data_IF_436836260182
#
_entry.id   IF_436836260182
#
_cell.length_a   1.000
_cell.length_b   1.000
_cell.length_c   1.000
_cell.angle_alpha   90.00
_cell.angle_beta   90.00
_cell.angle_gamma   90.00
#
_symmetry.space_group_name_H-M   'P 1'
#
loop_
_entity.id
_entity.type
_entity.pdbx_description
1 polymer ?
#
# COMPACT_ATOMS: atom_id res chain seq x y z
N UNK A 1 49.07 15.80 -31.04
CA UNK A 1 49.70 15.14 -30.72
C UNK A 1 49.49 13.54 -30.15
N UNK A 2 49.53 12.97 -30.60
CA UNK A 2 48.89 10.91 -30.65
C UNK A 2 50.54 10.69 -29.94
N UNK A 3 50.18 9.16 -29.55
CA UNK A 3 49.45 8.03 -29.07
C UNK A 3 49.88 7.63 -28.10
N UNK A 4 48.34 6.13 -27.82
CA UNK A 4 48.91 5.44 -27.64
C UNK A 4 49.19 4.58 -26.36
N UNK A 5 48.28 3.56 -25.77
CA UNK A 5 48.48 2.22 -25.97
C UNK A 5 47.50 1.10 -25.24
N UNK A 6 47.56 0.48 -26.12
CA UNK A 6 46.93 -0.86 -25.37
C UNK A 6 47.54 -2.03 -25.24
N UNK A 7 46.58 -2.75 -24.08
CA UNK A 7 47.28 -4.16 -23.92
C UNK A 7 46.16 -4.79 -23.42
N UNK A 8 46.03 -6.13 -24.46
CA UNK A 8 45.59 -7.74 -24.73
C UNK A 8 45.94 -8.17 -23.54
N UNK A 9 44.86 -9.39 -22.84
CA UNK A 9 45.06 -10.38 -23.31
C UNK A 9 45.17 -10.98 -21.40
N UNK A 10 44.25 -12.09 -21.38
CA UNK A 10 44.41 -13.16 -20.69
C UNK A 10 43.31 -14.28 -21.12
N UNK A 11 43.26 -15.18 -21.89
CA UNK A 11 42.72 -16.25 -22.04
C UNK A 11 43.24 -17.23 -21.21
N UNK A 12 42.31 -17.91 -20.27
CA UNK A 12 43.09 -19.29 -19.66
C UNK A 12 41.49 -20.32 -19.45
N UNK A 13 41.76 -21.27 -20.30
CA UNK A 13 40.88 -22.41 -20.34
C UNK A 13 41.80 -23.59 -19.56
N UNK A 14 41.07 -23.87 -18.57
CA UNK A 14 41.74 -25.00 -17.92
C UNK A 14 40.45 -26.32 -18.34
N UNK A 15 41.37 -27.30 -19.01
CA UNK A 15 41.02 -28.83 -19.73
C UNK A 15 41.03 -29.87 -17.90
N UNK A 16 40.10 -30.46 -17.79
CA UNK A 16 40.18 -31.54 -16.61
C UNK A 16 39.31 -32.92 -17.59
N UNK A 17 40.66 -34.04 -17.92
CA UNK A 17 40.62 -34.52 -18.35
C UNK A 17 40.11 -35.87 -17.48
N UNK A 18 39.56 -37.28 -17.90
CA UNK A 18 39.29 -38.48 -17.27
C UNK A 18 40.32 -39.40 -17.66
N UNK A 19 40.89 -40.17 -16.67
CA UNK A 19 41.35 -41.93 -16.65
C UNK A 19 40.53 -42.31 -16.25
N UNK A 20 40.48 -43.47 -17.43
CA UNK A 20 39.86 -44.61 -18.04
C UNK A 20 40.36 -45.92 -17.01
N UNK A 21 39.55 -47.26 -17.27
CA UNK A 21 39.75 -48.45 -17.85
C UNK A 21 40.16 -49.48 -15.88
N UNK A 22 38.97 -50.11 -15.91
CA UNK A 22 39.64 -51.59 -16.03
C UNK A 22 38.97 -52.09 -15.10
N UNK A 23 38.32 -53.38 -15.95
CA UNK A 23 38.28 -54.88 -15.62
C UNK A 23 36.42 -55.53 -14.72
N UNK A 24 36.07 -56.35 -15.06
CA UNK A 24 35.24 -57.54 -15.17
C UNK A 24 35.15 -57.90 -13.70
N UNK A 25 34.09 -58.52 -12.74
CA UNK A 25 33.47 -59.70 -13.04
C UNK A 25 32.25 -60.06 -12.14
N UNK A 26 31.17 -60.52 -12.86
CA UNK A 26 30.22 -60.87 -11.72
C UNK A 26 28.70 -60.46 -11.94
N UNK A 27 27.67 -61.14 -12.95
CA UNK A 27 26.31 -61.03 -12.78
C UNK A 27 25.97 -61.86 -11.72
N UNK A 28 24.86 -61.39 -11.22
CA UNK A 28 24.13 -62.54 -10.46
C UNK A 28 22.54 -61.54 -10.82
N UNK A 29 21.53 -62.36 -11.74
CA UNK A 29 20.16 -62.22 -11.97
C UNK A 29 19.55 -62.19 -11.05
N UNK A 30 18.96 -61.02 -10.82
CA UNK A 30 17.91 -60.93 -9.73
C UNK A 30 16.12 -60.40 -10.55
N UNK A 31 15.37 -61.27 -10.31
CA UNK A 31 14.05 -61.32 -10.61
C UNK A 31 13.93 -59.85 -10.71
N UNK A 32 12.71 -59.61 -11.51
CA UNK A 32 11.48 -58.30 -11.39
C UNK A 32 10.95 -58.40 -10.03
N UNK A 33 11.17 -57.68 -9.36
CA UNK A 33 9.62 -57.27 -8.27
C UNK A 33 9.44 -55.89 -9.03
N UNK A 34 8.05 -56.07 -9.16
CA UNK A 34 7.31 -54.53 -9.51
C UNK A 34 6.80 -54.36 -8.60
N UNK A 35 8.19 -53.10 -7.80
CA UNK A 35 8.09 -51.94 -6.76
C UNK A 35 6.71 -50.71 -7.63
N UNK A 36 5.85 -50.76 -6.51
CA UNK A 36 4.51 -49.82 -7.13
C UNK A 36 5.56 -48.08 -7.16
N UNK A 37 5.31 -47.97 -8.29
CA UNK A 37 6.02 -46.30 -8.55
C UNK A 37 4.90 -45.35 -7.53
N UNK A 38 5.78 -44.82 -6.60
CA UNK A 38 4.80 -43.72 -5.45
C UNK A 38 4.19 -43.12 -6.44
N UNK A 39 2.82 -42.54 -6.63
CA UNK A 39 2.11 -41.75 -6.95
C UNK A 39 2.58 -40.72 -7.27
N UNK A 40 2.90 -39.94 -8.31
CA UNK A 40 3.53 -38.57 -8.69
C UNK A 40 2.34 -37.40 -7.96
N UNK A 41 3.63 -37.05 -6.66
CA UNK A 41 2.20 -36.06 -5.71
C UNK A 41 2.57 -34.73 -6.51
N UNK A 42 1.25 -34.63 -7.40
CA UNK A 42 1.41 -33.15 -8.55
C UNK A 42 1.75 -32.29 -7.52
N UNK A 43 2.28 -31.18 -8.19
CA UNK A 43 3.22 -30.15 -7.39
C UNK A 43 1.66 -29.64 -6.50
N UNK A 44 2.20 -29.42 -4.83
CA UNK A 44 1.66 -28.90 -3.95
C UNK A 44 1.06 -27.70 -4.05
N UNK A 45 0.06 -27.27 -4.57
CA UNK A 45 -0.24 -25.56 -4.63
C UNK A 45 -0.06 -24.97 -3.61
N UNK A 46 0.89 -24.22 -2.70
CA UNK A 46 0.76 -23.84 -1.69
C UNK A 46 -0.27 -22.46 -1.78
N UNK A 47 -1.18 -22.83 -0.51
CA UNK A 47 -2.26 -21.66 -0.44
C UNK A 47 -1.93 -20.29 -0.57
N UNK A 48 -2.50 -19.31 -1.31
CA UNK A 48 -1.72 -18.15 -1.74
C UNK A 48 -2.56 -17.16 -0.28
N UNK A 49 -1.38 -16.20 0.34
CA UNK A 49 -1.78 -15.14 1.47
C UNK A 49 -2.90 -14.34 0.61
N UNK A 50 -3.90 -14.22 1.23
CA UNK A 50 -4.56 -12.90 1.04
C UNK A 50 -3.77 -11.92 0.62
N UNK A 51 -4.45 -10.85 0.21
CA UNK A 51 -3.79 -9.31 -0.24
C UNK A 51 -4.36 -8.29 1.24
N UNK A 52 -3.90 -7.77 1.23
CA UNK A 52 -3.94 -6.51 2.66
C UNK A 52 -3.34 -5.05 2.00
N UNK A 53 -4.77 -4.02 2.08
CA UNK A 53 -4.49 -2.56 1.74
C UNK A 53 -4.58 -1.80 2.97
N UNK A 54 -3.90 -1.03 3.18
CA UNK A 54 -4.01 -0.02 4.36
C UNK A 54 -4.76 1.28 3.72
N UNK A 55 -5.38 1.64 2.30
CA UNK A 55 -5.46 2.86 2.46
C UNK A 55 -6.75 2.36 1.12
N UNK A 56 -7.88 2.22 1.69
CA UNK A 56 -9.42 2.30 1.21
C UNK A 56 -10.11 3.34 1.18
N UNK A 57 -10.25 4.12 0.71
CA UNK A 57 -11.54 4.78 0.78
C UNK A 57 -12.94 4.62 0.26
N UNK A 58 -12.94 3.72 -0.45
CA UNK A 58 -14.12 2.85 -1.22
C UNK A 58 -13.99 1.79 -2.15
N UNK A 59 -14.86 1.33 -2.16
CA UNK A 59 -14.94 0.05 -3.55
C UNK A 59 -15.94 -0.18 -4.14
N UNK A 60 -15.82 -0.79 -5.21
CA UNK A 60 -17.32 -1.47 -5.94
C UNK A 60 -18.67 -0.67 -5.78
N UNK A 61 -18.43 0.99 -6.16
CA UNK A 61 -19.87 1.79 -6.03
C UNK A 61 -19.78 2.00 -4.69
N UNK A 62 -19.24 1.54 -3.61
CA UNK A 62 -19.60 2.38 -2.23
C UNK A 62 -18.41 3.21 -1.77
N UNK A 63 -18.90 4.26 -1.19
CA UNK A 63 -17.86 5.33 -0.93
C UNK A 63 -17.96 5.54 0.98
N UNK A 64 -16.91 5.18 1.26
CA UNK A 64 -17.03 5.11 2.84
C UNK A 64 -17.21 6.14 3.73
N UNK A 65 -16.69 7.41 3.02
CA UNK A 65 -16.99 8.77 3.54
C UNK A 65 -18.19 9.30 4.01
N UNK A 66 -19.20 8.45 3.38
CA UNK A 66 -20.62 8.52 3.80
C UNK A 66 -20.96 8.73 4.98
N UNK A 67 -21.77 9.10 5.72
CA UNK A 67 -22.27 9.40 7.09
C UNK A 67 -23.00 8.34 7.71
N UNK A 68 -24.10 8.11 6.52
CA UNK A 68 -25.36 7.30 6.78
C UNK A 68 -24.93 5.75 5.84
N UNK A 69 -23.97 5.49 5.49
CA UNK A 69 -23.20 4.12 4.78
C UNK A 69 -23.92 2.89 5.32
N UNK A 70 -24.73 1.94 4.86
CA UNK A 70 -25.28 0.77 5.48
C UNK A 70 -24.85 0.09 5.17
N UNK A 71 -25.27 -1.13 6.17
CA UNK A 71 -24.83 -2.31 6.32
C UNK A 71 -24.74 -3.58 4.79
N UNK A 72 -25.92 -2.95 3.86
CA UNK A 72 -25.57 -3.58 2.45
C UNK A 72 -24.70 -3.34 1.84
N UNK A 73 -24.16 -1.73 1.81
CA UNK A 73 -23.57 -1.05 0.96
C UNK A 73 -22.17 -1.82 1.54
N UNK A 74 -21.73 -1.26 2.98
CA UNK A 74 -20.37 -1.58 3.33
C UNK A 74 -20.05 -3.27 3.09
N UNK A 75 -21.01 -4.06 3.01
CA UNK A 75 -21.05 -5.94 2.73
C UNK A 75 -20.43 -6.07 1.62
N UNK A 76 -21.39 -5.27 0.57
CA UNK A 76 -20.88 -5.27 -0.98
C UNK A 76 -19.53 -4.74 -0.96
N UNK A 77 -19.23 -3.67 -0.51
CA UNK A 77 -18.00 -3.46 -0.99
C UNK A 77 -16.85 -4.38 -0.03
N UNK A 78 -16.90 -4.86 0.69
CA UNK A 78 -16.06 -6.14 1.69
C UNK A 78 -16.24 -7.43 0.82
N UNK A 79 -17.25 -7.40 0.63
CA UNK A 79 -17.52 -8.98 -0.72
C UNK A 79 -17.02 -8.94 -2.02
N UNK A 80 -16.76 -7.22 -2.86
CA UNK A 80 -15.90 -7.11 -3.56
C UNK A 80 -14.85 -6.77 -3.31
N UNK A 81 -13.88 -6.58 -2.08
CA UNK A 81 -12.54 -6.81 -1.84
C UNK A 81 -12.26 -8.39 -2.21
N UNK A 82 -13.17 -8.69 -1.47
CA UNK A 82 -12.91 -10.44 -1.11
C UNK A 82 -12.10 -11.07 -2.23
N UNK A 83 -13.61 -11.12 -3.83
CA UNK A 83 -13.31 -11.49 -4.82
C UNK A 83 -11.90 -10.56 -5.92
N UNK A 84 -11.09 -9.81 -5.33
CA UNK A 84 -10.05 -9.12 -5.76
C UNK A 84 -9.36 -9.72 -4.61
N UNK A 85 -9.52 -10.95 -3.74
CA UNK A 85 -8.25 -11.37 -2.89
C UNK A 85 -7.65 -10.91 -2.34
N UNK A 86 -8.49 -9.81 -1.28
CA UNK A 86 -8.42 -8.66 -0.31
C UNK A 86 -8.93 -8.97 0.60
N UNK A 87 -9.17 -9.73 1.78
CA UNK A 87 -9.51 -10.20 2.94
C UNK A 87 -9.43 -9.49 4.60
N UNK A 88 -8.69 -8.60 4.09
CA UNK A 88 -8.22 -7.79 5.44
C UNK A 88 -7.67 -6.22 4.17
N UNK A 89 -8.40 -5.39 5.30
CA UNK A 89 -8.11 -3.56 4.41
C UNK A 89 -8.40 -2.78 6.10
N UNK A 90 -7.66 -1.95 5.93
CA UNK A 90 -7.80 -0.68 6.26
C UNK A 90 -8.94 0.52 5.69
N UNK A 91 -9.94 0.92 6.27
CA UNK A 91 -11.06 1.62 5.73
C UNK A 91 -10.45 2.85 5.77
N UNK A 92 -10.53 3.69 5.16
CA UNK A 92 -9.73 5.24 5.31
C UNK A 92 -10.60 6.05 5.15
N UNK A 93 -10.76 7.04 6.45
CA UNK A 93 -11.90 8.68 6.55
C UNK A 93 -10.62 9.32 6.40
N UNK A 94 -11.44 10.30 5.20
CA UNK A 94 -10.26 11.64 5.01
C UNK A 94 -10.73 12.65 5.38
N UNK A 95 -9.70 13.47 5.20
CA UNK A 95 -10.37 15.18 6.04
C UNK A 95 -11.90 15.35 6.04
N UNK A 96 -12.60 16.18 7.35
CA UNK A 96 -13.72 15.98 7.29
C UNK A 96 -13.76 16.86 9.27
N UNK A 97 -14.88 17.77 8.99
CA UNK A 97 -15.04 17.81 10.86
C UNK A 97 -14.91 16.68 11.71
N UNK A 98 -14.35 17.27 13.05
CA UNK A 98 -14.35 15.94 13.78
C UNK A 98 -15.64 15.25 14.30
N UNK A 99 -16.52 16.40 14.15
CA UNK A 99 -17.94 15.57 14.46
C UNK A 99 -17.75 14.71 13.41
N UNK A 100 -17.96 15.14 12.22
CA UNK A 100 -18.26 13.92 11.27
C UNK A 100 -17.48 12.93 11.20
N UNK A 101 -16.37 13.10 11.55
CA UNK A 101 -15.18 11.96 11.50
C UNK A 101 -16.07 11.01 12.80
N UNK A 102 -16.10 11.35 13.42
CA UNK A 102 -16.70 11.13 14.78
C UNK A 102 -17.97 10.07 14.68
N UNK A 103 -18.69 10.94 13.66
CA UNK A 103 -20.16 10.20 13.24
C UNK A 103 -19.72 9.05 12.49
N UNK A 104 -19.09 9.23 11.39
CA UNK A 104 -18.43 7.93 10.76
C UNK A 104 -18.03 6.84 11.17
N UNK A 105 -16.92 6.93 12.29
CA UNK A 105 -16.35 6.22 13.04
C UNK A 105 -17.42 5.07 13.95
N UNK A 106 -18.02 5.97 14.85
CA UNK A 106 -19.29 5.28 15.24
C UNK A 106 -20.51 4.46 14.42
N UNK A 107 -20.15 5.10 13.72
CA UNK A 107 -21.02 4.08 12.54
C UNK A 107 -20.87 2.62 12.14
N UNK A 108 -19.46 3.02 11.93
CA UNK A 108 -18.56 1.69 10.91
C UNK A 108 -18.23 1.22 12.60
N UNK A 109 -18.16 0.95 13.56
CA UNK A 109 -17.91 0.18 14.68
C UNK A 109 -18.97 -0.65 14.54
N UNK A 110 -20.46 0.00 14.55
CA UNK A 110 -21.62 -0.14 14.78
C UNK A 110 -21.77 -1.28 13.56
N UNK A 111 -21.31 -0.82 12.12
CA UNK A 111 -21.19 -2.09 11.69
C UNK A 111 -20.59 -3.63 11.52
N UNK A 112 -19.45 -3.00 12.06
CA UNK A 112 -18.45 -4.14 12.22
C UNK A 112 -18.98 -5.24 13.76
N UNK A 113 -19.46 -4.45 14.46
CA UNK A 113 -19.82 -5.04 15.64
C UNK A 113 -21.15 -5.95 15.26
N UNK A 114 -22.30 -5.66 14.18
CA UNK A 114 -23.44 -5.98 13.87
C UNK A 114 -22.80 -7.14 12.61
N UNK A 115 -21.73 -7.43 12.07
CA UNK A 115 -21.72 -8.17 10.82
C UNK A 115 -20.40 -9.06 11.35
N UNK A 116 -20.00 -10.08 11.41
CA UNK A 116 -18.79 -10.57 11.65
C UNK A 116 -17.73 -10.97 10.43
N UNK A 117 -18.19 -10.91 9.09
CA UNK A 117 -17.60 -10.89 7.75
C UNK A 117 -16.92 -9.44 8.01
N UNK A 118 -17.93 -8.66 8.07
CA UNK A 118 -17.35 -6.90 7.76
C UNK A 118 -16.37 -6.66 9.04
N UNK A 119 -16.65 -7.13 10.20
CA UNK A 119 -15.75 -6.74 11.27
C UNK A 119 -14.29 -7.59 11.56
N UNK A 120 -14.15 -8.82 10.94
CA UNK A 120 -12.98 -9.66 10.42
C UNK A 120 -12.56 -8.79 8.90
N UNK A 121 -12.68 -8.55 7.83
CA UNK A 121 -12.39 -7.61 6.62
C UNK A 121 -12.03 -6.16 6.95
N UNK A 122 -12.40 -5.52 7.88
CA UNK A 122 -12.14 -3.86 8.18
C UNK A 122 -11.63 -3.96 9.66
N UNK A 123 -10.10 -4.97 9.34
CA UNK A 123 -9.56 -4.90 10.54
C UNK A 123 -8.54 -3.47 11.58
N UNK A 124 -8.77 -2.28 10.43
CA UNK A 124 -8.44 -0.68 11.39
C UNK A 124 -9.16 0.10 10.87
N UNK A 125 -9.02 1.39 10.86
CA UNK A 125 -8.85 2.53 10.27
C UNK A 125 -7.38 3.08 10.17
N UNK A 126 -7.59 3.49 8.95
CA UNK A 126 -6.42 4.60 8.76
C UNK A 126 -7.33 5.82 8.61
N UNK A 127 -6.88 7.06 9.31
CA UNK A 127 -7.32 8.50 9.27
C UNK A 127 -6.33 9.13 8.89
N UNK A 128 -6.60 9.86 7.39
CA UNK A 128 -6.29 10.77 6.64
C UNK A 128 -6.11 11.89 6.83
N UNK A 129 -5.72 12.76 7.47
CA UNK A 129 -6.40 13.82 7.58
C UNK A 129 -6.87 14.19 9.15
N UNK A 130 -7.43 15.00 10.22
CA UNK A 130 -7.37 16.44 9.27
C UNK A 130 -6.23 16.94 9.30
N UNK A 131 -5.30 16.82 10.00
CA UNK A 131 -3.81 17.37 10.53
C UNK A 131 -2.82 17.20 9.02
N UNK A 132 -3.40 17.77 7.79
CA UNK A 132 -2.68 17.95 6.44
C UNK A 132 -2.17 19.47 6.26
N UNK A 133 -1.65 19.31 5.71
CA UNK A 133 -0.90 21.03 4.95
C UNK A 133 -2.48 21.73 4.40
N UNK A 134 -2.84 22.58 4.64
CA UNK A 134 -3.83 23.70 3.78
C UNK A 134 -3.49 23.90 2.88
N UNK A 135 -2.21 24.14 2.51
CA UNK A 135 -1.09 24.75 1.41
C UNK A 135 -1.90 24.04 -0.18
N UNK A 136 -2.33 25.16 -0.61
CA UNK A 136 -2.92 25.01 -2.18
C UNK A 136 -1.77 24.11 -3.23
N UNK A 137 -2.05 22.92 -3.74
CA UNK A 137 -1.64 21.52 -4.23
C UNK A 137 -0.76 20.38 -2.96
N UNK A 138 -1.11 20.68 -1.67
CA UNK A 138 -0.20 19.55 -0.91
C UNK A 138 -1.85 19.14 -0.02
N UNK A 139 -2.57 19.69 0.05
CA UNK A 139 -4.28 19.42 0.62
C UNK A 139 -4.78 18.43 -0.83
N UNK A 140 -4.15 18.29 -1.78
CA UNK A 140 -4.67 17.23 -2.55
C UNK A 140 -6.23 17.56 -2.89
N UNK A 141 -7.45 16.45 -2.77
CA UNK A 141 -8.92 16.11 -2.71
C UNK A 141 -9.43 16.37 -1.66
N UNK A 142 -8.31 16.97 -0.21
CA UNK A 142 -8.84 17.27 1.35
C UNK A 142 -9.73 18.80 1.40
N UNK A 143 -10.65 18.86 1.80
CA UNK A 143 -11.05 20.15 2.34
C UNK A 143 -10.04 21.24 3.13
N UNK A 144 -9.33 21.77 3.35
CA UNK A 144 -8.90 23.27 3.42
C UNK A 144 -9.50 23.57 4.87
N UNK A 145 -10.67 23.72 4.92
CA UNK A 145 -11.02 24.53 5.81
C UNK A 145 -11.55 23.26 6.99
N UNK A 146 -11.32 22.47 7.34
CA UNK A 146 -10.62 21.26 8.26
C UNK A 146 -9.33 21.06 9.12
N UNK A 147 -8.33 21.55 8.16
CA UNK A 147 -7.21 21.22 8.27
C UNK A 147 -6.64 22.01 9.65
N UNK A 148 -5.96 21.40 10.10
CA UNK A 148 -4.97 22.19 11.33
C UNK A 148 -3.98 21.70 12.09
N UNK A 149 -3.24 22.28 13.28
CA UNK A 149 -1.99 21.78 13.55
C UNK A 149 -2.96 20.32 14.50
N UNK A 150 -2.35 19.31 14.76
CA UNK A 150 -2.71 17.74 15.49
C UNK A 150 -3.13 18.16 16.89
N UNK A 151 -4.15 18.08 17.31
CA UNK A 151 -4.58 17.76 18.74
C UNK A 151 -4.55 16.81 19.74
N UNK A 152 -3.99 16.32 20.64
CA UNK A 152 -4.01 14.90 21.19
C UNK A 152 -5.56 14.73 21.35
N UNK A 153 -6.39 15.56 22.48
CA UNK A 153 -7.67 15.21 22.42
C UNK A 153 -8.60 15.16 21.27
N UNK A 154 -8.29 15.79 20.72
CA UNK A 154 -9.41 15.55 19.45
C UNK A 154 -8.98 13.84 19.04
N UNK A 155 -7.98 13.69 18.49
CA UNK A 155 -7.60 12.28 18.82
C UNK A 155 -7.99 10.97 19.32
N UNK A 156 -7.81 11.38 20.63
CA UNK A 156 -8.73 10.62 21.55
C UNK A 156 -9.68 10.42 21.74
N UNK A 157 -10.92 11.29 21.41
CA UNK A 157 -12.30 11.88 20.57
C UNK A 157 -12.46 10.68 19.81
N UNK A 158 -11.59 10.84 18.82
CA UNK A 158 -11.65 10.16 17.21
C UNK A 158 -11.69 8.47 17.72
N UNK A 159 -10.80 8.62 18.20
CA UNK A 159 -9.88 7.07 18.73
C UNK A 159 -11.39 5.97 19.42
N UNK A 160 -11.42 7.01 20.32
CA UNK A 160 -13.00 6.53 21.32
C UNK A 160 -14.33 6.09 20.38
N UNK A 161 -14.10 7.22 19.34
CA UNK A 161 -15.30 6.99 18.49
C UNK A 161 -15.51 6.02 17.76
N UNK A 162 -13.45 5.30 17.46
CA UNK A 162 -13.14 4.64 16.22
C UNK A 162 -13.19 2.84 17.23
N UNK A 163 -13.40 2.70 18.27
CA UNK A 163 -13.71 1.69 19.38
C UNK A 163 -12.07 1.72 19.35
N UNK A 164 -11.29 2.33 19.22
CA UNK A 164 -9.52 1.76 19.22
C UNK A 164 -8.85 0.99 18.15
N UNK A 165 -9.68 1.55 17.09
CA UNK A 165 -9.23 1.15 15.84
C UNK A 165 -8.67 1.82 14.78
N UNK A 166 -8.57 2.89 14.91
CA UNK A 166 -7.80 3.98 14.39
C UNK A 166 -6.11 3.13 14.58
N UNK A 167 -5.37 2.33 13.36
CA UNK A 167 -4.32 1.67 13.16
C UNK A 167 -3.12 2.70 12.42
N UNK A 168 -3.35 3.78 11.83
CA UNK A 168 -2.88 4.27 10.97
C UNK A 168 -3.21 5.80 10.88
N UNK A 169 -2.35 7.08 11.24
CA UNK A 169 -2.94 8.34 10.97
C UNK A 169 -1.83 8.80 9.91
N UNK A 170 -2.58 9.72 8.81
CA UNK A 170 -1.49 10.34 7.89
C UNK A 170 -1.94 11.76 8.78
N UNK A 171 -0.36 12.78 8.66
CA UNK A 171 -0.41 13.96 8.87
C UNK A 171 0.91 14.94 8.43
N UNK A 172 0.59 15.84 8.05
CA UNK A 172 1.86 16.52 8.03
C UNK A 172 2.58 17.14 8.84
N UNK A 173 3.54 17.17 9.34
CA UNK A 173 4.92 17.18 10.17
C UNK A 173 5.32 18.45 10.58
N UNK A 174 5.23 19.56 9.73
CA UNK A 174 5.12 21.01 9.66
C UNK A 174 4.41 21.64 10.96
N UNK A 175 3.73 21.14 10.88
CA UNK A 175 2.48 21.87 12.13
C UNK A 175 3.32 22.22 13.42
N UNK A 176 3.24 23.19 14.01
CA UNK A 176 3.53 23.47 15.33
C UNK A 176 3.34 22.64 16.31
N UNK A 177 3.96 21.82 17.17
CA UNK A 177 3.41 20.54 17.73
C UNK A 177 3.28 18.90 17.71
N UNK A 178 3.59 19.08 16.42
CA UNK A 178 3.69 17.49 15.54
C UNK A 178 4.46 16.52 16.10
N UNK A 179 5.69 16.91 16.32
CA UNK A 179 6.79 15.96 17.05
C UNK A 179 5.94 15.40 18.78
N UNK A 180 5.05 15.94 19.16
CA UNK A 180 4.77 15.76 20.40
C UNK A 180 3.02 14.79 20.26
N UNK A 181 2.40 15.34 19.13
CA UNK A 181 1.66 14.85 19.15
C UNK A 181 2.24 13.14 18.33
N UNK A 182 3.13 13.13 17.39
CA UNK A 182 3.46 11.85 17.44
C UNK A 182 3.99 11.08 18.46
N UNK A 183 4.75 11.59 19.41
CA UNK A 183 5.04 10.64 20.56
C UNK A 183 3.94 10.06 21.03
N UNK A 184 2.87 11.02 21.61
CA UNK A 184 1.49 10.48 22.12
C UNK A 184 1.06 9.39 21.22
N UNK A 185 0.42 9.13 20.18
CA UNK A 185 -0.42 8.63 19.35
C UNK A 185 0.30 7.66 19.19
N UNK A 186 1.87 7.13 18.67
CA UNK A 186 2.87 6.26 18.79
C UNK A 186 2.77 5.48 20.25
N UNK A 187 3.00 6.26 20.86
CA UNK A 187 2.83 5.27 22.31
C UNK A 187 1.45 4.87 22.88
N UNK A 188 0.75 4.70 21.64
CA UNK A 188 -0.84 4.20 22.35
C UNK A 188 -1.15 3.01 20.61
N UNK A 189 0.06 3.01 20.47
CA UNK A 189 0.29 1.86 19.02
C UNK A 189 -0.08 2.15 18.11
N UNK A 190 -0.55 3.66 17.49
CA UNK A 190 -0.75 3.55 16.26
C UNK A 190 -0.14 4.22 15.51
N UNK A 191 0.27 3.60 13.87
CA UNK A 191 1.54 4.14 13.03
C UNK A 191 1.08 5.68 12.53
N UNK A 192 2.15 6.64 12.48
CA UNK A 192 2.43 7.58 11.75
C UNK A 192 2.99 7.46 10.37
N UNK A 193 2.27 7.89 9.65
CA UNK A 193 2.55 8.33 7.95
C UNK A 193 2.35 10.16 7.92
N UNK A 194 3.78 10.31 7.22
CA UNK A 194 3.52 11.41 6.79
C UNK A 194 3.34 11.80 5.11
N UNK A 195 1.70 12.09 4.66
CA UNK A 195 1.89 12.82 3.51
C UNK A 195 1.11 14.14 3.15
N UNK A 196 0.88 14.39 2.14
CA UNK A 196 0.25 15.79 1.86
C UNK A 196 0.56 17.15 3.11
N UNK A 197 1.88 17.14 2.69
CA UNK A 197 2.83 17.98 3.66
C UNK A 197 3.93 18.87 2.67
N UNK A 198 4.32 19.78 2.90
CA UNK A 198 5.72 20.67 2.73
C UNK A 198 6.65 20.60 3.80
N UNK A 199 6.74 19.78 4.08
CA UNK A 199 7.58 19.72 5.41
C UNK A 199 8.91 19.59 5.27
N UNK A 200 9.85 20.40 5.48
CA UNK A 200 11.26 20.90 5.39
C UNK A 200 12.23 19.79 6.27
N UNK A 201 13.45 19.67 5.99
CA UNK A 201 14.34 18.32 6.88
C UNK A 201 14.10 18.24 8.20
N UNK A 202 14.20 19.74 8.83
CA UNK A 202 14.06 19.45 10.44
C UNK A 202 12.39 19.13 10.75
N UNK A 203 11.50 19.11 9.98
CA UNK A 203 10.50 18.82 10.55
C UNK A 203 10.20 17.17 10.52
N UNK A 204 10.68 16.75 9.25
CA UNK A 204 10.85 15.37 8.93
C UNK A 204 11.29 14.43 9.70
N UNK A 205 12.28 15.29 10.31
CA UNK A 205 13.22 14.47 11.31
C UNK A 205 12.83 14.10 12.49
N UNK A 206 12.62 15.32 13.09
CA UNK A 206 11.79 15.47 14.14
C UNK A 206 10.59 14.55 14.40
N UNK A 207 9.83 14.34 13.21
CA UNK A 207 9.05 13.56 12.93
C UNK A 207 9.49 12.10 13.13
N UNK A 208 10.38 11.59 12.67
CA UNK A 208 10.77 10.24 12.32
C UNK A 208 11.50 9.89 13.83
N UNK A 209 12.13 11.08 14.40
CA UNK A 209 12.49 10.56 16.06
C UNK A 209 11.49 10.27 16.98
N UNK A 210 9.98 11.24 16.70
CA UNK A 210 9.25 11.40 17.35
C UNK A 210 8.16 10.13 17.10
N UNK A 211 8.75 9.04 16.10
CA UNK A 211 7.95 8.19 16.23
C UNK A 211 7.12 7.81 14.43
N UNK A 212 7.06 8.43 14.31
CA UNK A 212 6.74 8.14 12.67
C UNK A 212 7.52 7.25 11.86
N UNK A 213 7.13 6.62 11.05
CA UNK A 213 8.01 5.65 10.15
C UNK A 213 7.75 5.11 8.58
N UNK A 214 6.21 6.08 8.13
CA UNK A 214 5.45 5.76 6.95
C UNK A 214 5.69 7.04 6.51
N UNK A 215 5.48 7.07 4.96
CA UNK A 215 4.72 7.82 4.09
C UNK A 215 3.97 7.56 3.07
N UNK A 216 3.08 8.00 3.18
CA UNK A 216 1.37 8.09 2.60
C UNK A 216 1.70 8.15 1.00
N UNK A 217 1.54 7.23 0.28
CA UNK A 217 1.48 7.20 -1.33
C UNK A 217 2.19 8.61 -1.55
N UNK A 218 4.03 8.03 -1.55
CA UNK A 218 4.64 9.18 -1.52
C UNK A 218 5.10 9.16 -3.40
N UNK A 219 5.00 10.90 -3.41
CA UNK A 219 5.30 11.27 -4.76
C UNK A 219 3.52 12.29 -5.25
N UNK A 220 2.20 12.01 -4.29
CA UNK A 220 1.31 12.16 -4.66
C UNK A 220 0.90 12.99 -3.33
N UNK A 221 -0.20 13.81 -3.58
CA UNK A 221 -0.52 14.73 -2.34
C UNK A 221 0.83 16.17 -2.53
N UNK A 222 0.88 16.79 -3.23
CA UNK A 222 1.85 17.63 -4.05
C UNK A 222 1.45 18.37 -4.96
N UNK A 223 1.29 19.72 -5.03
CA UNK A 223 1.79 20.53 -6.65
C UNK A 223 2.51 20.01 -7.56
N UNK A 224 1.66 20.15 -8.70
CA UNK A 224 2.25 19.75 -10.01
C UNK A 224 3.80 20.62 -10.61
N UNK A 225 4.33 21.54 -10.24
CA UNK A 225 5.54 22.61 -9.79
C UNK A 225 5.70 22.30 -8.28
N UNK A 226 6.98 21.67 -8.58
CA UNK A 226 7.89 21.63 -7.10
C UNK A 226 9.24 22.27 -7.85
N UNK A 227 9.61 22.92 -6.46
CA UNK A 227 11.39 23.28 -6.78
C UNK A 227 12.16 21.64 -6.97
N UNK A 228 13.19 21.50 -8.18
CA UNK A 228 13.40 20.77 -9.08
C UNK A 228 14.40 19.91 -8.10
N UNK A 229 14.74 19.88 -7.32
CA UNK A 229 15.46 19.55 -6.77
C UNK A 229 15.19 19.03 -5.00
N UNK A 230 15.06 20.62 -4.29
CA UNK A 230 14.76 20.50 -2.84
C UNK A 230 13.10 20.72 -2.92
N UNK A 231 12.96 19.08 -2.55
CA UNK A 231 11.29 18.98 -2.61
C UNK A 231 10.78 18.11 -1.62
N UNK A 232 9.48 18.14 -0.88
CA UNK A 232 9.34 17.17 0.02
C UNK A 232 9.76 15.71 -0.45
N UNK A 233 9.12 15.65 -1.76
CA UNK A 233 9.43 13.77 -2.22
C UNK A 233 10.80 13.36 -2.26
N UNK A 234 11.75 14.22 -2.36
CA UNK A 234 13.21 14.06 -2.53
C UNK A 234 14.04 13.81 -0.84
N UNK A 235 13.27 14.64 -0.07
CA UNK A 235 13.84 14.33 1.46
C UNK A 235 13.34 13.59 2.04
N UNK A 236 11.83 12.73 1.78
CA UNK A 236 11.23 11.79 2.00
C UNK A 236 11.97 10.24 1.27
N UNK A 237 12.08 10.75 0.03
CA UNK A 237 12.91 9.04 -0.98
C UNK A 237 14.45 9.08 0.47
N UNK A 238 14.68 10.18 0.45
CA UNK A 238 16.18 10.44 1.35
C UNK A 238 16.43 9.74 2.37
N UNK A 239 14.76 9.51 3.77
CA UNK A 239 15.04 8.72 4.79
C UNK A 239 14.80 7.57 4.52
N UNK A 240 15.97 6.53 5.12
CA UNK A 240 16.17 5.05 5.04
C UNK A 240 15.34 4.52 6.24
N UNK A 241 15.00 5.32 7.10
CA UNK A 241 14.28 4.90 7.99
C UNK A 241 12.79 4.98 8.12
N UNK A 242 12.35 5.51 7.35
CA UNK A 242 10.85 5.33 6.42
C UNK A 242 10.04 4.79 5.19
N UNK A 243 9.84 3.83 5.42
CA UNK A 243 8.81 2.81 4.73
C UNK A 243 8.06 3.81 3.81
N UNK A 244 8.05 3.84 2.44
CA UNK A 244 6.75 4.72 1.36
C UNK A 244 6.25 3.32 1.45
N UNK A 245 4.98 4.08 1.58
CA UNK A 245 3.67 3.31 0.16
C UNK A 245 3.50 3.77 -1.09
N UNK A 246 3.35 3.40 -2.13
CA UNK A 246 3.19 3.95 -3.52
C UNK A 246 1.57 3.04 -4.05
N UNK A 247 1.38 4.05 -4.54
CA UNK A 247 -0.20 3.98 -5.87
C UNK A 247 0.61 3.09 -6.69
N UNK A 248 0.76 1.99 -7.35
CA UNK A 248 1.04 1.69 -8.51
C UNK A 248 0.11 0.97 -9.95
N UNK A 249 -0.57 2.44 -10.15
CA UNK A 249 -1.55 2.03 -11.24
C UNK A 249 -0.82 2.94 -12.23
N UNK A 250 0.19 2.93 -12.70
CA UNK A 250 0.79 4.03 -13.28
C UNK A 250 0.41 4.86 -14.12
N UNK A 251 -0.71 6.16 -13.14
CA UNK A 251 -1.67 7.00 -12.86
C UNK A 251 -1.10 8.15 -12.41
N UNK A 252 -0.70 7.56 -11.32
CA UNK A 252 -0.19 9.01 -10.13
C UNK A 252 1.28 8.68 -10.45
N UNK A 253 1.52 7.65 -10.47
CA UNK A 253 3.66 7.30 -10.48
C UNK A 253 3.74 6.75 -11.73
N UNK A 254 4.14 6.92 -13.18
CA UNK A 254 4.57 6.69 -14.18
C UNK A 254 5.13 5.23 -14.03
N UNK A 255 5.24 4.37 -14.70
CA UNK A 255 6.38 3.48 -14.47
C UNK A 255 7.54 3.36 -14.16
N UNK A 256 8.31 4.62 -14.88
CA UNK A 256 9.68 4.58 -14.41
C UNK A 256 9.98 5.33 -13.60
N UNK A 257 9.07 6.04 -13.11
CA UNK A 257 8.92 7.03 -11.94
C UNK A 257 8.76 6.28 -10.72
N UNK A 258 7.69 5.52 -10.59
CA UNK A 258 7.79 4.15 -9.81
C UNK A 258 9.06 3.40 -9.74
N UNK A 259 9.58 3.13 -10.78
CA UNK A 259 10.97 2.47 -11.00
C UNK A 259 11.85 2.78 -10.08
N UNK A 260 12.28 4.09 -10.37
CA UNK A 260 13.19 4.96 -9.57
C UNK A 260 12.91 5.12 -7.99
N UNK A 261 11.58 5.56 -7.71
CA UNK A 261 11.58 5.61 -5.92
C UNK A 261 11.35 4.33 -5.84
N UNK A 262 11.45 3.33 -6.45
CA UNK A 262 11.15 1.57 -5.64
C UNK A 262 12.73 1.44 -5.42
N UNK A 263 14.00 2.07 -6.36
CA UNK A 263 14.93 1.47 -6.45
C UNK A 263 15.78 2.90 -5.40
N UNK A 264 15.56 3.62 -4.74
CA UNK A 264 15.73 4.94 -3.81
C UNK A 264 15.38 4.68 -2.81
N UNK A 265 14.48 3.73 -2.00
CA UNK A 265 14.37 2.97 -1.24
C UNK A 265 15.56 1.85 -0.65
N UNK A 266 15.58 1.72 0.50
CA UNK A 266 16.00 0.28 0.89
C UNK A 266 15.27 -0.75 0.64
N UNK A 267 15.95 -2.32 0.56
CA UNK A 267 15.11 -3.25 0.25
C UNK A 267 13.92 -3.45 1.43
N UNK A 268 13.06 -3.78 1.52
CA UNK A 268 11.42 -3.66 2.78
C UNK A 268 10.92 -2.25 2.72
N UNK A 269 11.58 -1.36 2.26
CA UNK A 269 10.78 0.00 2.58
C UNK A 269 10.63 0.42 1.52
N UNK A 270 9.84 -0.37 0.59
CA UNK A 270 8.95 0.04 -0.68
C UNK A 270 7.59 -0.56 -0.71
N UNK A 271 6.45 -0.15 -0.09
CA UNK A 271 5.26 -1.03 0.31
C UNK A 271 3.91 -0.50 -0.88
N UNK A 272 3.20 -1.31 -1.20
CA UNK A 272 2.19 -0.87 -2.08
C UNK A 272 0.51 -0.82 -1.50
N UNK A 273 -0.05 0.43 -1.36
CA UNK A 273 -1.32 0.67 -1.52
C UNK A 273 -2.38 0.38 -2.87
N UNK A 274 -3.04 0.52 -2.76
CA UNK A 274 -3.96 1.43 -3.49
C UNK A 274 -5.06 3.07 -4.04
N UNK A 275 -5.11 3.10 -2.86
CA UNK A 275 -5.47 4.28 -2.46
C UNK A 275 -6.92 4.33 -2.99
N UNK A 276 -7.78 3.12 -3.55
CA UNK A 276 -9.04 2.71 -3.97
C UNK A 276 -10.38 3.80 -3.26
N UNK A 277 -11.01 4.41 -4.57
CA UNK A 277 -12.47 4.80 -4.36
C UNK A 277 -13.33 4.05 -4.89
N UNK A 278 -14.58 4.44 -4.93
CA UNK A 278 -15.88 3.95 -4.93
C UNK A 278 -15.26 3.18 -6.37
N UNK A 279 -14.75 3.86 -7.40
CA UNK A 279 -14.99 3.41 -9.11
C UNK A 279 -13.86 2.04 -9.04
N UNK A 280 -12.76 1.67 -7.91
CA UNK A 280 -12.08 0.33 -7.96
C UNK A 280 -12.98 -0.78 -7.91
N UNK A 281 -12.66 -1.73 -8.03
CA UNK A 281 -13.51 -2.65 -8.81
C UNK A 281 -15.20 -2.59 -9.12
N UNK A 282 -15.27 -1.54 -9.93
CA UNK A 282 -16.66 -1.15 -10.25
C UNK A 282 -16.60 -0.67 -11.93
N UNK A 283 -17.46 -0.50 -12.79
CA UNK A 283 -17.55 -0.68 -13.98
C UNK A 283 -17.34 1.17 -14.53
N UNK A 284 -16.58 1.64 -15.62
CA UNK A 284 -16.42 2.99 -15.74
C UNK A 284 -17.68 3.92 -15.71
N UNK A 285 -17.80 5.15 -15.09
CA UNK A 285 -18.53 6.04 -14.47
C UNK A 285 -18.60 6.91 -13.68
N UNK A 286 -19.44 7.49 -13.51
CA UNK A 286 -20.00 8.70 -12.05
C UNK A 286 -19.66 8.05 -10.58
N UNK A 287 -19.27 8.53 -9.43
CA UNK A 287 -18.87 8.17 -8.60
C UNK A 287 -18.53 9.12 -7.42
N UNK A 288 -19.14 9.47 -6.52
CA UNK A 288 -18.71 10.23 -5.11
C UNK A 288 -17.63 9.63 -4.35
N UNK A 289 -16.93 10.71 -3.93
CA UNK A 289 -15.95 10.79 -2.52
C UNK A 289 -16.05 12.02 -1.98
N UNK A 290 -16.42 11.73 -0.10
CA UNK A 290 -16.54 12.78 0.43
C UNK A 290 -17.27 14.20 -0.05
N UNK A 291 -18.36 14.01 -1.11
CA UNK A 291 -19.23 14.72 -1.71
C UNK A 291 -19.13 15.00 -2.66
N UNK A 292 -17.67 15.27 -3.48
CA UNK A 292 -17.20 15.11 -4.26
C UNK A 292 -17.70 14.42 -5.61
N UNK A 293 -18.26 14.94 -6.73
CA UNK A 293 -18.61 14.23 -8.03
C UNK A 293 -17.51 13.58 -8.28
N UNK A 294 -17.22 12.51 -9.22
CA UNK A 294 -15.75 11.97 -9.98
C UNK A 294 -16.25 11.18 -10.88
N UNK A 295 -15.58 11.08 -12.22
CA UNK A 295 -15.96 10.58 -13.15
C UNK A 295 -14.50 9.65 -13.83
N UNK A 296 -14.45 8.60 -13.89
CA UNK A 296 -14.09 7.42 -14.57
C UNK A 296 -14.64 6.85 -15.46
N UNK A 297 -13.56 7.15 -16.78
CA UNK A 297 -13.60 6.52 -17.85
C UNK A 297 -12.42 5.47 -17.94
N UNK A 298 -12.52 4.86 -19.62
CA UNK A 298 -11.60 3.85 -20.00
C UNK A 298 -10.12 3.33 -19.23
N UNK A 299 -10.06 5.04 -19.68
CA UNK A 299 -8.40 4.96 -18.95
C UNK A 299 -8.07 5.24 -17.38
N UNK A 300 -8.84 4.98 -16.78
CA UNK A 300 -9.22 4.31 -15.18
C UNK A 300 -8.71 5.49 -14.26
N UNK A 301 -8.40 7.06 -14.54
CA UNK A 301 -8.23 8.24 -14.09
C UNK A 301 -9.64 8.75 -13.44
N UNK A 302 -9.54 8.69 -12.07
CA UNK A 302 -10.26 9.44 -11.46
C UNK A 302 -10.08 11.00 -11.35
N UNK A 303 -11.15 11.51 -11.85
CA UNK A 303 -10.79 13.19 -12.22
C UNK A 303 -11.82 13.76 -11.40
N UNK A 304 -11.21 14.87 -10.56
CA UNK A 304 -12.29 16.12 -10.21
C UNK A 304 -12.58 16.99 -11.70
N UNK A 305 -14.00 16.82 -11.95
CA UNK A 305 -14.50 17.15 -13.16
C UNK A 305 -13.75 18.88 -12.85
N UNK A 306 -13.22 19.10 -14.16
CA UNK A 306 -12.47 20.67 -14.57
C UNK A 306 -11.09 20.76 -13.45
N UNK A 307 -10.90 20.20 -12.66
CA UNK A 307 -9.45 19.81 -11.99
C UNK A 307 -8.16 18.82 -12.84
N UNK A 308 -7.22 19.23 -12.52
CA UNK A 308 -6.01 18.47 -13.14
C UNK A 308 -5.88 17.33 -11.89
N UNK A 309 -6.36 17.08 -10.65
CA UNK A 309 -5.93 16.86 -9.16
C UNK A 309 -6.49 15.32 -9.53
N UNK A 310 -6.42 14.54 -9.41
CA UNK A 310 -6.93 13.22 -8.78
C UNK A 310 -7.27 13.00 -7.20
N UNK A 311 -7.90 12.12 -7.66
CA UNK A 311 -8.86 12.08 -5.87
C UNK A 311 -9.28 10.57 -6.01
N UNK A 312 -8.02 10.10 -5.31
CA UNK A 312 -8.10 8.21 -4.70
C UNK A 312 -8.11 7.72 -6.31
N UNK A 313 -7.59 6.28 -6.24
CA UNK A 313 -7.59 5.31 -7.71
C UNK A 313 -8.88 4.58 -7.72
N UNK A 314 -8.70 4.31 -8.97
CA UNK A 314 -9.93 3.06 -9.30
C UNK A 314 -8.78 1.58 -9.30
N UNK A 315 -7.53 1.67 -9.29
CA UNK A 315 -6.35 0.31 -9.01
C UNK A 315 -7.26 -0.50 -8.34
N UNK A 316 -7.43 -1.70 -8.56
CA UNK A 316 -7.84 -2.81 -7.74
C UNK A 316 -6.12 -3.25 -7.07
N UNK A 317 -6.62 -4.31 -5.90
CA UNK A 317 -5.06 -4.65 -5.59
C UNK A 317 -4.14 -5.93 -6.28
N UNK A 318 -4.93 -6.90 -6.76
CA UNK A 318 -4.15 -8.68 -7.62
C UNK A 318 -4.10 -7.10 -9.02
N UNK A 319 -4.58 -5.64 -9.70
CA UNK A 319 -4.01 -5.05 -10.64
C UNK A 319 -2.98 -4.16 -10.49
N UNK A 320 -2.54 -4.33 -9.02
CA UNK A 320 -1.73 -3.61 -8.51
C UNK A 320 -0.64 -4.82 -8.34
N UNK A 321 -0.32 -5.44 -7.86
CA UNK A 321 0.23 -6.56 -7.92
C UNK A 321 1.03 -6.97 -9.30
N UNK A 322 0.24 -7.27 -10.68
CA UNK A 322 0.39 -7.72 -12.03
C UNK A 322 1.23 -6.42 -12.53
N UNK A 323 1.07 -5.00 -11.86
CA UNK A 323 2.11 -3.84 -12.17
C UNK A 323 3.41 -3.67 -11.82
N UNK A 324 3.66 -4.07 -10.43
CA UNK A 324 4.62 -4.31 -9.91
C UNK A 324 5.66 -5.38 -10.65
N UNK A 325 5.12 -6.97 -11.29
CA UNK A 325 5.73 -7.58 -11.54
C UNK A 325 6.11 -6.87 -13.05
N UNK A 326 4.88 -6.35 -13.94
CA UNK A 326 5.36 -5.78 -15.17
C UNK A 326 6.06 -4.54 -15.23
N UNK A 327 6.35 -3.69 -13.69
CA UNK A 327 6.92 -2.59 -14.46
C UNK A 327 8.27 -2.64 -13.53
N UNK A 328 8.24 -3.56 -12.36
CA UNK A 328 9.46 -3.37 -11.45
C UNK A 328 10.54 -4.75 -11.84
N UNK A 329 9.96 -5.68 -12.73
CA UNK A 329 10.61 -6.74 -12.94
C UNK A 329 10.69 -7.90 -11.87
N UNK A 330 9.96 -7.96 -10.88
CA UNK A 330 9.70 -8.52 -9.86
C UNK A 330 8.97 -10.16 -10.16
N UNK A 331 9.52 -10.68 -9.64
CA UNK A 331 8.55 -11.96 -9.07
C UNK A 331 7.51 -12.36 -8.75
N UNK A 332 6.33 -12.55 -8.87
CA UNK A 332 5.14 -12.53 -8.90
C UNK A 332 4.54 -12.72 -7.40
N UNK A 333 5.44 -13.35 -6.49
CA UNK A 333 5.26 -13.91 -5.32
C UNK A 333 6.25 -12.50 -4.52
N UNK A 334 6.86 -12.62 -5.07
CA UNK A 334 7.62 -11.11 -4.20
C UNK A 334 6.82 -9.89 -4.14
N UNK A 335 6.62 -9.68 -5.84
CA UNK A 335 5.19 -8.51 -6.15
C UNK A 335 4.40 -8.58 -4.93
N UNK A 336 3.37 -10.02 -4.76
CA UNK A 336 2.33 -10.17 -3.75
C UNK A 336 2.79 -9.76 -2.72
N UNK A 337 4.13 -10.42 -2.33
CA UNK A 337 4.08 -9.85 -0.54
C UNK A 337 4.74 -8.63 -0.28
N UNK A 338 4.87 -7.98 -1.20
CA UNK A 338 5.06 -5.99 -1.03
C UNK A 338 3.72 -5.48 -0.86
N UNK A 339 2.83 -6.43 -1.32
CA UNK A 339 1.34 -5.87 -1.57
C UNK A 339 0.25 -6.97 -0.35
N UNK A 340 0.91 -7.47 0.40
CA UNK A 340 -0.11 -8.25 1.39
C UNK A 340 1.10 -8.65 2.80
N UNK A 341 1.80 -9.82 2.92
CA UNK A 341 2.54 -10.43 4.40
C UNK A 341 3.22 -8.87 4.85
N UNK A 342 4.15 -8.13 3.56
CA UNK A 342 5.11 -7.52 4.11
C UNK A 342 4.23 -5.99 4.84
N UNK A 343 3.41 -5.66 4.21
CA UNK A 343 2.38 -4.64 4.44
C UNK A 343 1.84 -4.66 5.75
N UNK A 344 1.00 -6.43 6.07
CA UNK A 344 0.92 -6.83 7.41
C UNK A 344 1.82 -6.61 8.32
N UNK A 345 2.89 -7.52 8.49
CA UNK A 345 3.99 -7.31 9.19
C UNK A 345 4.24 -6.03 9.95
N UNK A 346 4.28 -4.93 8.71
CA UNK A 346 4.69 -3.79 9.31
C UNK A 346 3.59 -3.02 10.78
N UNK A 347 1.95 -3.56 10.37
CA UNK A 347 1.02 -3.40 11.69
C UNK A 347 1.34 -4.39 12.21
N UNK A 348 2.02 -5.38 12.39
CA UNK A 348 2.16 -6.34 13.40
C UNK A 348 0.45 -7.18 13.43
N UNK A 349 0.18 -7.49 11.58
CA UNK A 349 -0.82 -8.33 11.38
C UNK A 349 -0.75 -9.64 10.82
N UNK A 350 -1.60 -10.66 11.35
CA UNK A 350 -1.34 -11.74 10.32
C UNK A 350 -2.48 -11.80 9.33
N UNK A 351 -2.52 -12.30 7.96
CA UNK A 351 -2.97 -12.38 6.85
C UNK A 351 -3.53 -14.00 6.72
N UNK A 352 -5.13 -13.93 6.54
CA UNK A 352 -5.67 -15.04 6.30
C UNK A 352 -4.96 -16.20 4.62
N UNK A 353 -5.68 -16.71 4.76
CA UNK A 353 -5.03 -17.43 3.45
C UNK A 353 -5.98 -17.38 1.99
N UNK A 354 -6.01 -17.13 1.29
CA UNK A 354 -7.13 -17.56 -0.06
C UNK A 354 -7.84 -19.12 -0.33
N UNK A 355 -8.68 -19.52 -0.51
CA UNK A 355 -9.49 -20.63 -0.68
C UNK A 355 -8.95 -21.26 -1.72
N UNK A 356 -8.45 -22.33 -1.92
CA UNK A 356 -7.99 -22.81 -3.10
C UNK A 356 -8.83 -22.61 -4.38
N UNK A 357 -8.30 -22.35 -5.44
CA UNK A 357 -10.06 -22.35 -6.79
C UNK A 357 -10.49 -23.77 -6.70
N UNK A 358 -11.87 -23.51 -6.74
CA UNK A 358 -12.62 -24.87 -6.84
C UNK A 358 -11.65 -25.44 -8.16
N UNK A 359 -12.12 -27.01 -8.11
CA UNK A 359 -11.14 -28.38 -8.49
C UNK A 359 -12.22 -27.67 -10.34
#
# INVERSE_FOLDING_TARGET
MAPGRVLNGYLGRSHCGCPGRGNSAGVPDLSCACGEFPGICGPSIMPLTSLFDIQVNGFAGVDFQQPDLSAAALRHAVDGLAGHQTRRFFATLITDSLSSLAAKFENLERLRAADPVIGEAVCGYHLEGPWLSPEPGFCGAHQPQFMGPPDRADFEKLQAAAGGHIKLITLAPEWPGSAGFIRAVTACGVQVSMGHSNAQDEAIDQAIAAGARFCTHLGNGVPTQLHRHDNVIQRLLARDELTAFFIPDGIHLPPGVLQNFYRAKPPGRALFTTDAMAAAGAPDGRYRLAGHELEVGRDRVVRLPGSPLFAGSALTPPEGVANLSRWLGLDPDHARRLFSTAVAEAFGLTLPLLDPPPP
#
